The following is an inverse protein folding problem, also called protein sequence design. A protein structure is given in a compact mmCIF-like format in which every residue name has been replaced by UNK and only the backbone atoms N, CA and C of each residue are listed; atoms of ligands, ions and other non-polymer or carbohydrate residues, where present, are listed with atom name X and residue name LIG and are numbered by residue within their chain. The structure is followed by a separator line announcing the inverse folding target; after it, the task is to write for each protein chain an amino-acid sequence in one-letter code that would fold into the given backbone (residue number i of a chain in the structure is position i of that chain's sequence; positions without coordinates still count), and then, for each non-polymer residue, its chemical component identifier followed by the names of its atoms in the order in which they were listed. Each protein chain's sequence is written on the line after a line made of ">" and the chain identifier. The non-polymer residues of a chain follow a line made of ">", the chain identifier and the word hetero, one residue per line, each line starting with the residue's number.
data_IF_275652739094
#
_entry.id   IF_275652739094
#
_cell.length_a   1.000
_cell.length_b   1.000
_cell.length_c   1.000
_cell.angle_alpha   90.00
_cell.angle_beta   90.00
_cell.angle_gamma   90.00
#
_symmetry.space_group_name_H-M   'P 1'
#
loop_
_entity.id
_entity.type
_entity.pdbx_description
1 polymer ?
#
# COMPACT_ATOMS: atom_id res chain seq x y z
N UNK A 1 25.02 46.68 -58.02
CA UNK A 1 23.95 46.39 -59.21
C UNK A 1 22.68 45.33 -59.00
N UNK A 2 21.65 45.80 -58.60
CA UNK A 2 20.63 45.36 -57.84
C UNK A 2 20.03 44.36 -59.06
N UNK A 3 20.15 42.91 -58.69
CA UNK A 3 20.08 42.11 -59.48
C UNK A 3 18.04 42.01 -59.94
N UNK A 4 17.50 42.39 -60.36
CA UNK A 4 16.14 42.66 -60.61
C UNK A 4 15.53 41.28 -61.43
N UNK A 5 15.49 40.46 -60.25
CA UNK A 5 14.67 39.08 -60.31
C UNK A 5 13.31 39.20 -61.08
N UNK A 6 13.19 38.34 -62.15
CA UNK A 6 12.01 38.57 -62.88
C UNK A 6 10.56 38.14 -62.17
N UNK A 7 9.73 38.85 -62.15
CA UNK A 7 8.40 38.66 -61.55
C UNK A 7 8.30 36.87 -61.11
N UNK A 8 8.17 35.94 -62.38
CA UNK A 8 7.86 34.91 -62.15
C UNK A 8 9.30 33.96 -60.95
N UNK A 9 10.14 34.61 -60.58
CA UNK A 9 11.67 33.97 -59.87
C UNK A 9 11.27 34.31 -58.52
N UNK A 10 10.56 35.74 -58.60
CA UNK A 10 10.09 35.90 -57.46
C UNK A 10 8.80 35.16 -56.65
N UNK A 11 7.58 35.00 -57.81
CA UNK A 11 6.46 33.94 -57.42
C UNK A 11 7.35 32.59 -56.68
N UNK A 12 7.91 32.15 -57.79
CA UNK A 12 8.48 31.00 -57.58
C UNK A 12 9.19 30.69 -56.01
N UNK A 13 9.67 31.47 -55.76
CA UNK A 13 10.67 31.29 -54.79
C UNK A 13 9.66 31.25 -53.43
N UNK A 14 8.34 32.48 -53.87
CA UNK A 14 7.76 32.46 -52.59
C UNK A 14 6.61 31.08 -52.39
N UNK A 15 6.15 30.47 -53.41
CA UNK A 15 5.77 29.26 -53.58
C UNK A 15 6.65 28.02 -52.98
N UNK A 16 8.00 28.29 -53.38
CA UNK A 16 8.51 27.18 -53.02
C UNK A 16 9.12 27.38 -51.23
N UNK A 17 8.85 28.68 -50.56
CA UNK A 17 8.96 28.60 -49.33
C UNK A 17 7.77 28.54 -48.52
N UNK A 18 6.12 29.00 -49.33
CA UNK A 18 5.71 28.27 -48.67
C UNK A 18 5.34 26.58 -48.23
N UNK A 19 5.69 25.78 -49.45
CA UNK A 19 5.69 24.65 -49.82
C UNK A 19 6.69 23.92 -48.18
N UNK A 20 7.83 24.92 -48.29
CA UNK A 20 8.68 24.10 -47.48
C UNK A 20 8.22 24.40 -46.35
N UNK A 21 7.89 25.36 -45.78
CA UNK A 21 7.15 25.49 -44.58
C UNK A 21 6.08 24.87 -43.87
N UNK A 22 5.54 24.32 -45.20
CA UNK A 22 4.38 22.86 -44.35
C UNK A 22 4.59 21.66 -44.29
N UNK A 23 5.95 21.46 -45.11
CA UNK A 23 6.29 20.26 -44.76
C UNK A 23 7.10 20.09 -43.91
N UNK A 24 7.63 21.47 -43.60
CA UNK A 24 8.38 21.42 -41.85
C UNK A 24 7.32 21.49 -41.04
N UNK A 25 6.20 22.12 -40.66
CA UNK A 25 4.95 22.18 -39.82
C UNK A 25 4.42 20.44 -39.80
N UNK A 26 4.65 20.01 -40.88
CA UNK A 26 4.14 18.55 -40.88
C UNK A 26 5.22 17.74 -40.33
N UNK A 27 6.24 17.84 -40.69
CA UNK A 27 7.81 17.21 -39.92
C UNK A 27 7.46 17.17 -38.53
N UNK A 28 7.68 18.11 -37.86
CA UNK A 28 7.83 18.59 -36.88
C UNK A 28 6.63 18.07 -35.41
N UNK A 29 5.10 17.82 -36.19
CA UNK A 29 4.40 17.63 -35.63
C UNK A 29 4.25 16.22 -36.05
N UNK A 30 4.76 15.36 -37.04
CA UNK A 30 5.34 13.80 -36.99
C UNK A 30 6.09 12.97 -36.10
N UNK A 31 7.26 13.95 -35.67
CA UNK A 31 8.33 13.88 -34.59
C UNK A 31 7.62 14.09 -32.81
N UNK A 32 6.85 15.20 -33.06
CA UNK A 32 6.33 14.74 -31.68
C UNK A 32 5.41 14.07 -31.59
N UNK A 33 4.71 13.27 -32.44
CA UNK A 33 3.34 11.91 -32.27
C UNK A 33 4.44 10.47 -32.30
N UNK A 34 5.82 10.78 -32.81
CA UNK A 34 6.73 10.10 -32.55
C UNK A 34 7.21 9.87 -31.07
N UNK A 35 7.38 11.23 -30.47
CA UNK A 35 8.06 11.05 -29.22
C UNK A 35 6.61 10.86 -28.10
N UNK A 36 5.58 11.39 -28.26
CA UNK A 36 4.55 10.81 -27.57
C UNK A 36 4.20 9.45 -27.49
N UNK A 37 4.00 8.85 -28.38
CA UNK A 37 4.04 7.07 -28.91
C UNK A 37 5.22 6.05 -28.22
N UNK A 38 6.33 7.00 -28.17
CA UNK A 38 7.54 6.32 -27.30
C UNK A 38 7.59 6.13 -25.97
N UNK A 39 6.87 7.97 -25.98
CA UNK A 39 6.81 7.85 -24.13
C UNK A 39 5.64 7.04 -23.70
N UNK A 40 4.44 6.82 -24.83
CA UNK A 40 3.32 6.02 -24.00
C UNK A 40 3.81 4.69 -24.13
N UNK A 41 4.36 3.95 -24.81
CA UNK A 41 5.14 3.12 -24.70
C UNK A 41 5.94 2.59 -23.40
N UNK A 42 7.00 3.64 -23.15
CA UNK A 42 8.19 3.51 -22.01
C UNK A 42 7.03 3.23 -20.88
N UNK A 43 6.22 4.08 -20.46
CA UNK A 43 5.00 4.37 -19.61
C UNK A 43 4.19 3.23 -19.20
N UNK A 44 3.84 2.22 -20.35
CA UNK A 44 2.95 1.16 -20.70
C UNK A 44 4.15 -0.25 -20.11
N UNK A 45 5.56 -0.07 -20.82
CA UNK A 45 6.44 -0.72 -19.83
C UNK A 45 6.47 -1.15 -18.49
N UNK A 46 6.85 0.65 -18.05
CA UNK A 46 6.63 0.61 -16.53
C UNK A 46 5.80 0.00 -15.91
N UNK A 47 3.89 0.47 -15.91
CA UNK A 47 2.97 -0.03 -15.68
C UNK A 47 3.29 -1.44 -15.77
N UNK A 48 3.04 -2.53 -16.66
CA UNK A 48 3.53 -4.01 -16.88
C UNK A 48 4.59 -4.47 -15.67
N UNK A 49 5.78 -3.77 -15.40
CA UNK A 49 6.77 -4.10 -15.37
C UNK A 49 6.50 -4.51 -13.01
N UNK A 50 5.40 -3.39 -13.24
CA UNK A 50 4.82 -3.09 -11.70
C UNK A 50 3.69 -3.72 -11.40
N UNK A 51 2.86 -4.02 -12.10
CA UNK A 51 1.94 -5.12 -11.97
C UNK A 51 2.33 -6.73 -11.81
N UNK A 52 3.72 -7.02 -13.02
CA UNK A 52 4.34 -8.32 -12.61
C UNK A 52 4.86 -8.25 -11.21
N UNK A 53 5.15 -7.31 -10.53
CA UNK A 53 6.16 -6.64 -9.12
C UNK A 53 5.33 -7.21 -8.08
N UNK A 54 3.54 -6.52 -8.10
CA UNK A 54 3.00 -6.61 -7.59
C UNK A 54 2.21 -7.99 -7.39
N UNK A 55 1.60 -8.55 -8.55
CA UNK A 55 1.50 -9.83 -8.75
C UNK A 55 1.88 -10.94 -7.74
N UNK A 56 3.41 -11.22 -8.18
CA UNK A 56 4.85 -11.81 -7.26
C UNK A 56 4.58 -11.47 -5.65
N UNK A 57 4.88 -10.01 -5.57
CA UNK A 57 4.35 -10.16 -3.75
C UNK A 57 2.44 -10.37 -3.23
N UNK A 58 2.07 -10.71 -3.88
CA UNK A 58 0.85 -10.82 -3.67
C UNK A 58 0.90 -12.81 -3.89
N UNK A 59 2.01 -14.07 -4.00
CA UNK A 59 1.77 -15.15 -4.12
C UNK A 59 1.59 -15.79 -5.70
N UNK A 60 1.59 -14.91 -6.63
CA UNK A 60 1.19 -14.91 -7.95
C UNK A 60 2.61 -14.94 -8.63
N UNK A 61 3.07 -16.55 -7.89
CA UNK A 61 4.81 -16.16 -8.19
C UNK A 61 4.81 -17.28 -9.53
N UNK A 62 5.56 -16.92 -10.72
CA UNK A 62 5.08 -17.82 -11.81
C UNK A 62 5.82 -19.31 -11.48
N UNK A 63 5.79 -20.01 -12.06
CA UNK A 63 6.15 -21.60 -12.15
C UNK A 63 7.99 -21.64 -12.55
N UNK A 64 8.34 -20.63 -13.14
CA UNK A 64 9.75 -20.45 -13.61
C UNK A 64 10.33 -19.65 -12.59
N UNK A 65 10.04 -19.37 -11.29
CA UNK A 65 10.62 -18.57 -10.37
C UNK A 65 11.77 -19.13 -9.76
N UNK A 66 13.40 -18.35 -9.28
CA UNK A 66 14.25 -18.61 -9.27
C UNK A 66 14.34 -18.87 -7.76
N UNK A 67 14.83 -20.04 -7.21
CA UNK A 67 15.29 -20.20 -5.26
C UNK A 67 15.66 -18.43 -4.68
N UNK A 68 16.53 -18.14 -5.76
CA UNK A 68 17.19 -16.64 -5.04
C UNK A 68 16.14 -15.62 -5.32
N UNK A 69 15.23 -15.89 -6.40
CA UNK A 69 14.00 -14.56 -6.20
C UNK A 69 13.12 -14.73 -5.43
N UNK A 70 12.89 -16.08 -4.94
CA UNK A 70 11.87 -16.62 -3.78
C UNK A 70 12.51 -15.85 -2.23
N UNK A 71 13.48 -16.23 -2.29
CA UNK A 71 14.22 -15.70 -1.42
C UNK A 71 14.05 -14.70 -1.08
N UNK A 72 14.62 -13.57 -1.98
CA UNK A 72 13.93 -12.14 -1.92
C UNK A 72 12.42 -11.29 -2.10
N UNK A 73 11.98 -11.92 -2.22
CA UNK A 73 10.30 -11.80 -2.12
C UNK A 73 9.75 -11.99 -0.75
N UNK A 74 10.53 -13.62 0.06
CA UNK A 74 10.08 -13.45 1.23
C UNK A 74 10.44 -12.75 2.19
N UNK A 75 12.22 -12.42 2.14
CA UNK A 75 12.50 -11.32 2.97
C UNK A 75 11.95 -9.83 2.71
N UNK A 76 11.56 -9.36 1.38
CA UNK A 76 11.00 -7.97 1.78
C UNK A 76 9.33 -8.15 2.45
N UNK A 77 8.85 -9.32 2.10
CA UNK A 77 7.68 -9.78 2.98
C UNK A 77 7.57 -9.60 4.71
N UNK A 78 8.59 -10.37 4.79
CA UNK A 78 9.10 -10.37 6.53
C UNK A 78 9.20 -8.89 7.06
N UNK A 79 10.46 -8.69 6.36
CA UNK A 79 10.78 -6.96 6.97
C UNK A 79 9.29 -6.04 6.87
N UNK A 80 8.29 -5.89 5.81
CA UNK A 80 7.84 -5.26 5.40
C UNK A 80 6.47 -5.26 6.83
N UNK A 81 5.96 -6.78 6.57
CA UNK A 81 5.37 -6.96 7.73
C UNK A 81 5.67 -6.77 8.91
N UNK A 82 6.81 -6.97 9.25
CA UNK A 82 7.53 -6.85 10.45
C UNK A 82 7.54 -5.21 10.84
N UNK A 83 7.58 -4.40 9.97
CA UNK A 83 6.96 -2.87 9.96
C UNK A 83 6.13 -2.28 10.30
N UNK A 84 5.20 -3.00 9.47
CA UNK A 84 3.80 -2.43 9.90
C UNK A 84 2.95 -3.08 11.29
N UNK A 85 3.69 -3.94 11.28
CA UNK A 85 3.29 -4.51 13.12
C UNK A 85 3.93 -3.79 13.76
N UNK A 86 5.21 -3.52 13.87
CA UNK A 86 5.90 -2.53 14.86
C UNK A 86 4.96 -1.09 14.95
N UNK A 87 4.96 -0.76 13.72
CA UNK A 87 3.94 0.65 13.89
C UNK A 87 2.80 0.50 14.49
N UNK A 88 2.10 -0.89 14.01
CA UNK A 88 0.87 -0.96 14.79
C UNK A 88 0.41 -0.72 16.49
N UNK A 89 2.26 -1.39 16.94
CA UNK A 89 1.73 -1.83 18.26
C UNK A 89 2.12 -0.75 18.93
N UNK A 90 3.14 0.27 18.22
CA UNK A 90 3.55 1.23 18.73
C UNK A 90 2.36 2.35 18.82
N UNK A 91 1.52 2.48 17.91
CA UNK A 91 -0.23 3.71 18.00
C UNK A 91 -0.66 2.88 18.74
N UNK A 92 -0.86 1.49 19.40
CA UNK A 92 -1.74 0.79 20.46
C UNK A 92 -1.23 1.21 21.73
N UNK A 93 0.55 1.25 21.76
CA UNK A 93 1.06 1.56 23.33
C UNK A 93 0.73 3.36 22.92
N UNK A 94 0.61 4.07 22.28
CA UNK A 94 0.56 5.05 22.32
C UNK A 94 -1.32 5.60 23.13
N UNK A 95 -2.10 4.98 22.13
CA UNK A 95 -3.77 5.08 22.70
C UNK A 95 -3.78 4.16 24.08
N UNK A 96 -3.44 3.40 24.36
CA UNK A 96 -3.22 2.68 25.90
C UNK A 96 -2.69 3.72 26.79
N UNK A 97 -1.72 4.36 26.71
CA UNK A 97 -1.02 5.39 27.56
C UNK A 97 -2.12 6.55 27.80
N UNK A 98 -2.32 7.14 26.20
CA UNK A 98 -4.01 8.32 26.41
C UNK A 98 -4.94 7.87 27.28
N UNK A 99 -5.10 6.82 26.94
CA UNK A 99 -6.81 5.94 27.54
C UNK A 99 -6.53 6.15 29.44
N UNK A 100 -5.48 5.87 29.54
CA UNK A 100 -4.60 5.36 31.42
C UNK A 100 -4.72 6.83 31.41
N UNK A 101 -4.24 7.73 31.09
CA UNK A 101 -4.15 8.88 31.59
C UNK A 101 -5.59 9.58 31.93
N UNK A 102 -6.28 9.48 30.57
CA UNK A 102 -7.75 10.05 30.40
C UNK A 102 -8.40 9.33 31.78
N UNK A 103 -8.93 7.94 32.10
CA UNK A 103 -9.12 7.40 33.52
C UNK A 103 -8.56 7.96 34.62
N UNK A 104 -7.19 7.93 34.86
CA UNK A 104 -6.57 8.97 36.25
C UNK A 104 -7.46 10.09 36.46
N UNK A 105 -7.46 10.79 35.60
CA UNK A 105 -8.23 12.76 35.54
C UNK A 105 -9.56 12.31 35.28
N UNK A 106 -10.34 11.73 35.08
CA UNK A 106 -11.79 11.17 35.70
C UNK A 106 -11.92 10.82 36.74
N UNK A 107 -11.04 9.44 37.05
CA UNK A 107 -10.89 9.12 39.13
C UNK A 107 -10.65 10.17 39.87
N UNK A 108 -10.33 10.80 39.50
CA UNK A 108 -9.74 12.07 39.92
C UNK A 108 -11.24 13.44 40.29
N UNK A 109 -11.45 13.83 39.04
CA UNK A 109 -12.49 14.18 39.22
C UNK A 109 -14.12 14.16 39.69
N UNK A 110 -13.97 12.30 39.72
CA UNK A 110 -15.17 11.91 40.37
C UNK A 110 -15.14 11.45 41.72
N UNK A 111 -13.69 11.74 42.18
CA UNK A 111 -13.87 11.44 43.67
C UNK A 111 -13.38 12.99 44.36
N UNK A 112 -13.38 14.00 43.57
CA UNK A 112 -13.76 15.80 43.98
C UNK A 112 -15.28 15.80 44.00
N UNK A 113 -15.91 15.24 42.74
CA UNK A 113 -17.53 15.15 42.82
C UNK A 113 -18.43 14.59 44.20
N UNK A 114 -17.46 13.30 44.11
CA UNK A 114 -18.43 12.63 45.44
C UNK A 114 -18.53 13.29 46.73
N UNK A 115 -16.97 13.70 47.08
CA UNK A 115 -17.05 14.69 48.26
C UNK A 115 -17.68 15.64 47.96
N UNK A 116 -18.01 16.66 47.25
CA UNK A 116 -19.11 17.74 47.37
C UNK A 116 -20.42 17.36 47.35
N UNK A 117 -20.77 16.16 47.23
CA UNK A 117 -22.03 15.50 46.72
C UNK A 117 -22.53 14.66 48.09
N UNK A 118 -21.26 13.97 48.82
CA UNK A 118 -22.11 13.74 50.33
C UNK A 118 -22.11 12.31 50.12
N UNK A 119 -21.95 11.63 48.86
CA UNK A 119 -22.09 10.54 48.94
C UNK A 119 -20.85 9.41 49.00
N UNK A 120 -21.02 8.74 50.19
CA UNK A 120 -19.67 8.05 50.18
C UNK A 120 -20.54 6.75 49.51
N UNK A 121 -19.85 6.39 48.23
CA UNK A 121 -19.81 4.69 48.01
C UNK A 121 -18.63 4.40 48.05
N UNK A 122 -18.95 3.05 48.94
CA UNK A 122 -17.55 2.44 49.20
C UNK A 122 -17.18 1.80 47.74
N UNK A 123 -16.11 2.00 47.66
CA UNK A 123 -14.88 1.92 45.79
C UNK A 123 -14.44 0.68 46.39
N UNK A 124 -15.33 -0.56 45.56
CA UNK A 124 -14.20 -1.68 45.13
C UNK A 124 -12.78 -1.18 44.04
N UNK A 125 -12.29 -1.61 44.52
CA UNK A 125 -11.28 -1.02 43.60
C UNK A 125 -11.44 -2.08 42.07
N UNK A 126 -12.29 -1.42 41.16
CA UNK A 126 -11.24 -2.30 39.34
C UNK A 126 -10.74 -2.53 39.56
N UNK A 127 -10.47 -3.82 40.03
CA UNK A 127 -8.81 -4.41 39.75
C UNK A 127 -9.24 -4.99 38.28
N UNK A 128 -7.70 -4.18 37.59
CA UNK A 128 -7.31 -4.41 36.37
C UNK A 128 -7.72 -6.28 35.82
N UNK A 129 -8.40 -6.16 34.85
CA UNK A 129 -8.25 -7.45 34.14
C UNK A 129 -7.19 -7.19 33.11
N UNK A 130 -6.58 -7.80 33.29
CA UNK A 130 -4.99 -8.30 33.10
C UNK A 130 -4.43 -9.47 33.20
N UNK A 131 -5.50 -10.35 33.10
CA UNK A 131 -5.20 -12.07 33.14
C UNK A 131 -4.83 -12.59 32.02
N UNK A 132 -3.71 -12.19 31.78
CA UNK A 132 -3.03 -13.13 31.15
C UNK A 132 -3.02 -14.51 30.34
N UNK A 133 -3.19 -14.42 29.03
CA UNK A 133 -3.55 -15.34 27.93
C UNK A 133 -2.26 -16.25 27.76
N UNK A 134 -1.14 -16.47 28.86
CA UNK A 134 -0.50 -17.46 28.38
C UNK A 134 -0.57 -18.75 29.74
N UNK A 135 -1.33 -19.42 28.97
CA UNK A 135 -1.60 -20.98 29.73
C UNK A 135 -0.87 -21.58 28.81
N UNK A 136 0.35 -21.63 28.98
CA UNK A 136 1.40 -22.84 29.12
C UNK A 136 0.91 -24.44 29.27
N UNK A 137 0.12 -25.30 27.94
CA UNK A 137 0.38 -26.69 28.09
C UNK A 137 1.38 -27.23 27.41
N UNK A 138 2.48 -27.81 28.35
CA UNK A 138 3.31 -28.57 28.91
C UNK A 138 2.24 -30.06 27.88
N UNK A 139 3.20 -30.71 27.67
CA UNK A 139 3.56 -32.06 27.02
C UNK A 139 3.10 -32.41 28.10
N UNK A 140 3.02 -33.90 27.72
CA UNK A 140 2.49 -35.02 28.45
C UNK A 140 1.66 -36.27 27.77
N UNK A 141 2.01 -37.22 26.92
CA UNK A 141 1.72 -38.35 26.64
C UNK A 141 0.20 -39.05 27.48
N UNK A 142 -0.33 -39.36 27.20
CA UNK A 142 -1.28 -40.54 27.30
C UNK A 142 -2.87 -40.29 27.05
N UNK A 143 -2.92 -41.47 25.89
CA UNK A 143 -4.63 -41.64 24.96
C UNK A 143 -5.88 -41.65 25.71
N UNK A 144 -6.51 -40.78 25.17
CA UNK A 144 -8.13 -41.61 25.08
C UNK A 144 -8.81 -40.46 24.65
N UNK A 145 -9.34 -41.52 23.57
CA UNK A 145 -10.10 -40.22 22.14
C UNK A 145 -11.55 -40.34 22.68
N UNK A 146 -11.40 -39.16 22.72
CA UNK A 146 -13.10 -38.80 22.07
C UNK A 146 -13.35 -37.20 21.50
N UNK A 147 -13.64 -37.96 19.78
CA UNK A 147 -13.59 -37.14 18.62
C UNK A 147 -15.54 -36.18 18.60
N UNK A 148 -14.79 -35.10 19.07
CA UNK A 148 -16.08 -33.74 18.20
C UNK A 148 -15.36 -33.14 17.40
N UNK A 149 -15.30 -33.25 16.39
CA UNK A 149 -14.77 -32.54 15.13
C UNK A 149 -16.18 -31.76 15.08
N UNK A 150 -15.53 -30.12 15.44
CA UNK A 150 -16.92 -29.33 15.14
C UNK A 150 -16.12 -28.88 13.37
N UNK A 151 -17.50 -29.37 12.37
CA UNK A 151 -17.42 -28.96 11.48
C UNK A 151 -17.51 -27.50 10.83
N UNK A 152 -16.22 -27.04 10.62
CA UNK A 152 -16.23 -25.44 10.40
C UNK A 152 -16.08 -25.35 8.99
N UNK A 153 -16.95 -24.70 8.40
CA UNK A 153 -17.31 -24.80 6.78
C UNK A 153 -16.24 -23.48 6.65
N UNK A 154 -14.70 -23.16 7.27
CA UNK A 154 -13.78 -22.56 6.84
C UNK A 154 -13.01 -23.33 5.77
N UNK A 155 -13.52 -22.67 4.63
CA UNK A 155 -12.88 -22.49 3.19
C UNK A 155 -11.28 -21.44 3.54
N UNK A 156 -10.06 -22.25 3.80
CA UNK A 156 -8.71 -22.12 3.83
C UNK A 156 -8.43 -21.74 2.24
N UNK A 157 -8.84 -20.86 1.58
CA UNK A 157 -8.48 -20.70 0.20
C UNK A 157 -8.32 -19.20 -0.18
N UNK A 158 -8.22 -18.98 -1.76
CA UNK A 158 -8.22 -17.41 -2.01
C UNK A 158 -9.53 -16.82 -2.10
N UNK A 159 -10.03 -15.45 -1.77
CA UNK A 159 -11.28 -15.44 -1.90
C UNK A 159 -11.46 -15.27 -2.98
N UNK A 160 -12.96 -15.80 -3.53
CA UNK A 160 -13.77 -16.00 -4.97
C UNK A 160 -13.68 -14.31 -5.03
N UNK A 161 -13.52 -14.25 -6.24
CA UNK A 161 -13.72 -12.81 -7.06
C UNK A 161 -15.06 -12.48 -7.39
N UNK A 162 -15.10 -11.59 -7.09
CA UNK A 162 -16.56 -10.85 -7.52
C UNK A 162 -16.40 -10.05 -8.47
#
# INVERSE_FOLDING_TARGET
>A
MDEIFSMQDTIDRYMKQTIDRRKEDKNLNEQEIQLLKRETSELMEKIELLEASKRKLLGGVPDDCSIEELQQIEQQLELSVGSVRSRKNQLFKDQIEQLKEKEKTLCAENALLLEKCGVQRQQEPMELLGRNSSSSLRDSSSGVTSSDDVETELFIGPPVGR
#
